data_IF_418578242164
#
_entry.id   IF_418578242164
#
_cell.length_a   1.000
_cell.length_b   1.000
_cell.length_c   1.000
_cell.angle_alpha   90.00
_cell.angle_beta   90.00
_cell.angle_gamma   90.00
#
_symmetry.space_group_name_H-M   'P 1'
#
loop_
_entity.id
_entity.type
_entity.pdbx_description
1 polymer ?
#
# COMPACT_ATOMS: atom_id res chain seq x y z
N UNK A 1 -33.45 -25.30 42.57
CA UNK A 1 -32.12 -25.50 42.10
C UNK A 1 -32.19 -26.91 41.39
N UNK A 2 -30.82 -26.97 40.74
CA UNK A 2 -29.72 -26.73 40.37
C UNK A 2 -29.99 -26.60 38.49
N UNK A 3 -29.28 -25.40 38.11
CA UNK A 3 -28.67 -24.93 36.95
C UNK A 3 -27.67 -25.77 36.31
N UNK A 4 -27.66 -26.27 35.03
CA UNK A 4 -26.41 -26.32 34.44
C UNK A 4 -26.74 -26.85 33.36
N UNK A 5 -26.05 -26.60 31.82
CA UNK A 5 -24.89 -25.26 31.64
C UNK A 5 -25.30 -25.20 29.81
N UNK A 6 -24.75 -23.81 29.75
CA UNK A 6 -24.44 -23.42 27.90
C UNK A 6 -23.32 -24.48 28.35
N UNK A 7 -23.11 -25.64 27.24
CA UNK A 7 -21.69 -26.14 26.95
C UNK A 7 -21.14 -24.93 25.65
N UNK A 8 -19.93 -23.38 25.90
CA UNK A 8 -19.44 -23.62 25.44
C UNK A 8 -18.61 -24.59 25.11
N UNK A 9 -17.41 -24.24 24.08
CA UNK A 9 -16.66 -25.48 23.12
C UNK A 9 -17.38 -26.33 21.98
N UNK A 10 -16.99 -25.99 21.06
CA UNK A 10 -15.95 -26.38 19.62
C UNK A 10 -15.74 -25.21 19.06
N UNK A 11 -14.96 -24.36 19.45
CA UNK A 11 -14.46 -23.43 18.47
C UNK A 11 -13.04 -24.27 18.36
N UNK A 12 -13.33 -25.21 17.49
CA UNK A 12 -12.40 -26.15 16.13
C UNK A 12 -11.15 -25.77 15.82
N UNK A 13 -10.36 -25.02 16.64
CA UNK A 13 -8.85 -24.44 15.91
C UNK A 13 -9.15 -24.33 14.43
N UNK A 14 -9.25 -23.09 14.12
CA UNK A 14 -8.81 -22.32 13.13
C UNK A 14 -7.51 -22.54 12.97
N UNK A 15 -6.57 -23.18 11.97
CA UNK A 15 -5.53 -22.71 11.62
C UNK A 15 -4.86 -21.87 10.00
N UNK A 16 -4.20 -21.33 10.02
CA UNK A 16 -3.66 -20.71 8.44
C UNK A 16 -3.19 -21.87 7.75
N UNK A 17 -2.68 -22.80 8.44
CA UNK A 17 -1.42 -24.12 8.16
C UNK A 17 -2.90 -24.93 7.25
N UNK A 18 -3.86 -25.46 7.61
CA UNK A 18 -4.67 -26.10 7.01
C UNK A 18 -5.09 -25.56 5.71
N UNK A 19 -5.32 -24.10 5.65
CA UNK A 19 -6.02 -23.35 4.35
C UNK A 19 -4.85 -23.27 3.57
N UNK A 20 -3.40 -23.47 3.86
CA UNK A 20 -2.68 -23.10 2.62
C UNK A 20 -2.01 -24.48 2.30
N UNK A 21 -1.56 -25.62 3.35
CA UNK A 21 -1.39 -26.48 2.86
C UNK A 21 -2.71 -27.95 2.15
N UNK A 22 -4.15 -27.80 2.18
CA UNK A 22 -4.82 -27.78 2.06
C UNK A 22 -4.92 -28.28 0.84
N UNK A 23 -4.43 -27.09 -0.03
CA UNK A 23 -3.67 -27.52 -1.46
C UNK A 23 -2.81 -28.54 -2.29
N UNK A 24 -2.18 -29.28 -1.04
CA UNK A 24 -0.97 -30.19 -1.06
C UNK A 24 -1.74 -31.53 -1.46
N UNK A 25 -1.17 -32.33 -2.48
CA UNK A 25 -0.99 -34.12 -2.86
C UNK A 25 -0.88 -34.67 -1.36
N UNK A 26 -2.00 -35.74 -1.12
CA UNK A 26 -1.70 -36.28 0.16
C UNK A 26 -0.60 -37.50 0.42
N UNK A 27 -0.39 -37.68 -0.52
CA UNK A 27 1.27 -38.67 -0.44
C UNK A 27 2.17 -38.17 0.28
N UNK A 28 2.10 -36.74 0.20
CA UNK A 28 3.38 -36.42 0.98
C UNK A 28 3.22 -35.73 2.31
N UNK A 29 2.15 -36.15 2.85
CA UNK A 29 1.87 -35.49 4.56
C UNK A 29 2.40 -36.76 4.86
N UNK A 30 2.68 -37.91 4.97
CA UNK A 30 2.16 -39.65 5.37
C UNK A 30 3.43 -39.70 6.44
N UNK A 31 4.62 -39.14 6.63
CA UNK A 31 5.48 -39.93 7.39
C UNK A 31 6.84 -38.69 8.44
N UNK A 32 7.38 -37.87 7.13
CA UNK A 32 7.95 -36.68 7.37
C UNK A 32 7.34 -35.65 7.67
N UNK A 33 6.13 -35.15 8.16
CA UNK A 33 5.33 -34.52 8.47
C UNK A 33 5.24 -34.20 10.08
N UNK A 34 5.27 -35.02 10.58
CA UNK A 34 4.49 -35.15 12.46
C UNK A 34 5.64 -34.04 13.17
N UNK A 35 6.51 -34.75 13.08
CA UNK A 35 7.78 -34.35 14.11
C UNK A 35 8.33 -33.16 13.96
N UNK A 36 8.22 -32.49 12.41
CA UNK A 36 9.38 -31.48 11.82
C UNK A 36 7.41 -30.33 12.11
N UNK A 37 6.47 -30.54 11.95
CA UNK A 37 5.19 -30.00 12.03
C UNK A 37 5.00 -29.17 13.18
N UNK A 38 5.21 -29.74 14.86
CA UNK A 38 5.04 -29.30 15.69
C UNK A 38 5.94 -28.66 16.11
N UNK A 39 7.30 -28.51 16.00
CA UNK A 39 7.96 -27.35 16.47
C UNK A 39 8.38 -26.15 15.15
N UNK A 40 7.78 -26.44 13.88
CA UNK A 40 7.50 -25.54 12.52
C UNK A 40 5.88 -24.65 12.97
N UNK A 41 5.25 -25.68 13.59
CA UNK A 41 4.14 -24.88 14.34
C UNK A 41 4.33 -23.87 15.31
N UNK A 42 4.77 -24.11 16.41
CA UNK A 42 5.22 -23.26 17.20
C UNK A 42 6.08 -21.99 17.03
N UNK A 43 7.16 -22.43 15.90
CA UNK A 43 8.01 -21.00 15.21
C UNK A 43 7.16 -20.28 14.41
N UNK A 44 6.04 -21.06 13.82
CA UNK A 44 5.56 -20.26 12.80
C UNK A 44 4.51 -19.29 13.61
N UNK A 45 3.95 -20.03 14.66
CA UNK A 45 2.69 -19.10 15.05
C UNK A 45 3.46 -17.97 16.13
N UNK A 46 4.70 -18.35 16.56
CA UNK A 46 5.77 -16.51 17.23
C UNK A 46 5.71 -16.12 16.19
N UNK A 47 6.31 -16.41 15.00
CA UNK A 47 6.48 -15.56 13.57
C UNK A 47 5.57 -15.27 13.21
N UNK A 48 4.23 -15.66 12.60
CA UNK A 48 2.93 -15.31 12.54
C UNK A 48 2.58 -14.25 13.61
N UNK A 49 2.47 -14.46 14.42
CA UNK A 49 2.25 -12.87 15.55
C UNK A 49 3.31 -12.01 15.26
N UNK A 50 4.48 -12.16 15.58
CA UNK A 50 5.51 -11.30 15.14
C UNK A 50 5.24 -10.47 13.81
N UNK A 51 5.07 -11.28 13.19
CA UNK A 51 4.36 -10.56 11.34
C UNK A 51 3.07 -10.20 11.54
N UNK A 52 2.14 -10.54 12.22
CA UNK A 52 0.95 -9.23 12.39
C UNK A 52 1.53 -8.41 13.32
N UNK A 53 2.02 -8.47 14.34
CA UNK A 53 2.51 -7.00 15.10
C UNK A 53 3.21 -6.49 14.00
N UNK A 54 3.72 -6.76 13.25
CA UNK A 54 4.89 -5.83 12.16
C UNK A 54 3.92 -5.20 11.52
N UNK A 55 3.07 -5.86 10.71
CA UNK A 55 2.00 -5.62 9.77
C UNK A 55 0.84 -4.64 10.13
N UNK A 56 0.47 -5.19 11.86
CA UNK A 56 0.02 -4.12 12.19
C UNK A 56 0.66 -2.62 12.61
N UNK A 57 2.35 -2.80 12.66
CA UNK A 57 3.02 -1.31 13.03
C UNK A 57 3.07 -0.59 11.47
N UNK A 58 3.22 -1.44 10.18
CA UNK A 58 3.41 -1.32 9.04
C UNK A 58 2.25 -0.24 8.77
N UNK A 59 1.05 -1.30 8.91
CA UNK A 59 -0.61 -0.45 8.72
C UNK A 59 -0.12 0.86 9.21
N UNK A 60 -0.14 0.79 10.80
CA UNK A 60 0.10 1.81 11.05
C UNK A 60 1.14 2.92 11.51
N UNK A 61 2.08 2.67 10.40
CA UNK A 61 3.33 3.51 10.20
C UNK A 61 4.26 3.70 11.24
N UNK A 62 4.36 2.93 12.10
CA UNK A 62 4.58 2.35 13.46
C UNK A 62 6.55 1.74 12.98
N UNK A 63 7.09 1.54 12.10
CA UNK A 63 7.95 0.81 11.41
C UNK A 63 8.71 1.64 12.01
N UNK A 64 10.20 1.42 12.01
CA UNK A 64 11.27 1.98 12.14
C UNK A 64 12.08 1.58 10.66
N UNK A 65 12.96 3.14 10.05
CA UNK A 65 13.43 2.54 8.81
C UNK A 65 14.10 1.46 9.02
N UNK A 66 14.72 0.68 7.68
CA UNK A 66 15.52 -0.31 7.67
C UNK A 66 16.68 -0.20 8.58
N UNK A 67 17.34 0.48 8.41
CA UNK A 67 18.67 0.66 9.00
C UNK A 67 18.41 0.67 10.56
N UNK A 68 17.87 1.32 11.09
CA UNK A 68 18.08 1.10 12.53
C UNK A 68 17.05 -0.03 13.26
N UNK A 69 16.88 -1.29 12.17
CA UNK A 69 16.56 -2.72 12.55
C UNK A 69 15.00 -2.64 12.25
N UNK A 70 14.49 -1.75 11.84
CA UNK A 70 13.40 -2.05 11.19
C UNK A 70 13.14 -3.26 10.27
N UNK A 71 11.57 -3.69 9.70
CA UNK A 71 11.51 -4.62 8.57
C UNK A 71 11.30 -4.22 7.05
N UNK A 72 11.95 -4.98 6.29
CA UNK A 72 12.22 -4.45 5.13
C UNK A 72 10.82 -5.18 4.61
N UNK A 73 9.69 -4.30 3.76
CA UNK A 73 8.67 -4.43 3.46
C UNK A 73 8.36 -4.02 1.71
N UNK A 74 8.73 -5.08 1.41
CA UNK A 74 8.11 -5.13 -0.40
C UNK A 74 6.55 -5.81 -0.88
N UNK A 75 6.26 -5.24 -1.53
CA UNK A 75 4.43 -6.04 -1.97
C UNK A 75 3.99 -5.59 -3.24
N UNK A 76 3.12 -5.42 -3.87
CA UNK A 76 1.98 -5.14 -5.15
C UNK A 76 0.75 -5.33 -4.77
N UNK A 77 0.13 -4.44 -4.95
CA UNK A 77 -1.07 -4.33 -5.73
C UNK A 77 -1.67 -5.08 -7.28
N UNK A 78 -2.33 -5.20 -7.30
CA UNK A 78 -3.10 -5.43 -9.10
C UNK A 78 -4.87 -4.61 -8.86
N UNK A 79 -4.95 -3.82 -9.66
CA UNK A 79 -6.24 -3.50 -9.83
C UNK A 79 -6.48 -3.80 -11.34
N UNK A 80 -7.87 -4.10 -11.82
CA UNK A 80 -7.80 -4.04 -13.11
C UNK A 80 -9.36 -3.39 -13.14
N UNK A 81 -9.26 -2.46 -14.28
CA UNK A 81 -10.30 -1.70 -14.59
C UNK A 81 -11.25 -1.82 -15.62
N UNK A 82 -12.07 -1.15 -15.74
CA UNK A 82 -13.35 -1.67 -16.44
C UNK A 82 -12.85 -1.48 -17.82
N UNK A 83 -11.77 -1.26 -18.61
CA UNK A 83 -11.31 -1.75 -19.87
C UNK A 83 -9.94 -2.98 -19.85
N UNK A 84 -10.25 -3.39 -18.94
CA UNK A 84 -9.60 -4.78 -18.83
C UNK A 84 -7.93 -5.24 -18.76
N UNK A 85 -7.54 -4.21 -18.49
CA UNK A 85 -5.75 -3.89 -18.21
C UNK A 85 -5.66 -3.90 -17.04
N UNK A 86 -4.48 -4.83 -16.63
CA UNK A 86 -3.99 -4.75 -14.91
C UNK A 86 -3.30 -3.94 -15.19
N UNK A 87 -3.51 -3.27 -13.51
CA UNK A 87 -2.35 -2.12 -13.76
C UNK A 87 -1.80 -2.78 -12.12
N UNK A 88 0.30 -2.92 -12.09
CA UNK A 88 0.62 -3.22 -11.30
C UNK A 88 0.96 -2.40 -10.46
N UNK A 89 1.05 -1.52 -8.71
CA UNK A 89 1.91 -0.96 -8.48
C UNK A 89 2.56 -1.36 -7.26
N UNK A 90 3.82 -0.97 -6.74
CA UNK A 90 4.38 -1.60 -5.90
C UNK A 90 4.29 -0.94 -4.80
N UNK A 91 4.65 -1.44 -3.98
CA UNK A 91 4.16 -0.53 -2.35
C UNK A 91 5.18 -1.05 -1.21
N UNK A 92 6.26 -0.07 -0.18
CA UNK A 92 6.97 -0.66 0.87
C UNK A 92 7.73 0.42 1.20
N UNK A 93 8.94 -0.28 1.68
CA UNK A 93 10.19 0.50 1.66
C UNK A 93 11.22 0.14 1.15
N UNK A 94 11.34 -1.10 0.31
CA UNK A 94 12.33 -1.53 -0.80
C UNK A 94 12.03 -1.75 -2.06
N UNK A 95 12.53 -1.18 -2.97
CA UNK A 95 12.50 -1.80 -4.25
C UNK A 95 13.33 -1.87 -5.21
N UNK A 96 13.06 -3.22 -5.71
CA UNK A 96 13.53 -4.56 -6.21
C UNK A 96 14.55 -3.73 -7.75
N UNK A 97 14.98 -2.46 -7.79
CA UNK A 97 15.90 -2.34 -8.81
C UNK A 97 17.21 -3.53 -8.39
N UNK A 98 17.52 -4.18 -9.60
CA UNK A 98 18.71 -4.42 -10.29
C UNK A 98 20.34 -3.93 -9.33
N UNK A 99 20.42 -2.55 -9.19
CA UNK A 99 21.47 -1.32 -8.91
C UNK A 99 21.42 -1.00 -7.58
N UNK A 100 20.86 -1.83 -6.31
CA UNK A 100 20.58 -1.17 -5.29
C UNK A 100 21.67 -1.12 -4.52
N UNK A 101 22.23 0.23 -4.41
CA UNK A 101 23.34 0.49 -3.12
C UNK A 101 22.28 0.56 -1.90
N UNK A 102 22.94 0.53 -0.75
CA UNK A 102 21.93 0.17 0.52
C UNK A 102 22.00 2.19 0.81
N UNK A 103 22.86 3.00 0.52
CA UNK A 103 22.99 4.39 0.34
C UNK A 103 21.99 5.30 -0.12
N UNK A 104 21.34 4.75 -0.68
CA UNK A 104 19.99 5.33 -1.83
C UNK A 104 18.96 4.88 -1.29
N UNK A 105 18.77 4.31 -0.43
CA UNK A 105 16.96 4.14 -0.04
C UNK A 105 16.74 5.50 1.29
N UNK A 106 15.50 6.12 0.59
CA UNK A 106 15.01 7.07 1.26
C UNK A 106 14.25 6.51 1.85
N UNK A 107 14.22 7.06 3.63
CA UNK A 107 13.59 6.46 4.64
C UNK A 107 12.01 6.87 4.56
N UNK A 108 11.61 7.65 3.73
CA UNK A 108 10.15 7.96 2.97
C UNK A 108 9.76 6.88 2.35
N UNK A 109 8.66 6.40 3.17
CA UNK A 109 7.17 5.57 2.93
C UNK A 109 6.62 6.14 1.66
N UNK A 110 6.54 5.45 0.43
CA UNK A 110 5.43 5.54 -0.29
C UNK A 110 4.19 5.69 0.25
N UNK A 111 3.09 6.16 -0.33
CA UNK A 111 1.98 6.32 0.05
C UNK A 111 1.53 5.70 -1.31
N UNK A 112 0.38 4.81 -0.82
CA UNK A 112 -0.68 4.22 -1.92
C UNK A 112 -1.69 5.43 -2.43
N UNK A 113 -1.60 5.39 -3.93
CA UNK A 113 -2.16 6.49 -4.66
C UNK A 113 -2.84 6.33 -5.46
N UNK A 114 -4.44 6.49 -5.96
CA UNK A 114 -5.25 6.46 -7.00
C UNK A 114 -5.31 7.29 -7.47
N UNK A 115 -5.41 7.44 -8.81
CA UNK A 115 -5.54 8.45 -9.60
C UNK A 115 -6.52 7.96 -11.10
N UNK A 116 -7.64 8.67 -10.70
CA UNK A 116 -8.93 8.73 -11.23
C UNK A 116 -8.91 9.97 -12.29
N UNK A 117 -8.93 10.16 -13.61
CA UNK A 117 -9.18 10.95 -15.04
C UNK A 117 -11.09 11.21 -15.15
N UNK A 118 -11.48 12.39 -14.83
CA UNK A 118 -12.95 12.66 -15.61
C UNK A 118 -12.69 13.30 -16.60
N UNK A 119 -14.13 13.78 -17.74
CA UNK A 119 -13.51 14.72 -18.44
C UNK A 119 -12.97 16.26 -18.66
N UNK A 120 -13.41 16.53 -17.23
CA UNK A 120 -13.21 17.94 -16.85
C UNK A 120 -12.02 18.14 -15.66
N UNK A 121 -11.82 17.12 -14.86
CA UNK A 121 -11.20 16.49 -13.74
C UNK A 121 -10.10 16.01 -13.30
N UNK A 122 -9.12 16.00 -12.49
CA UNK A 122 -8.74 14.65 -12.15
C UNK A 122 -8.56 14.21 -10.41
N UNK A 123 -8.99 13.80 -9.97
CA UNK A 123 -9.08 13.36 -8.57
C UNK A 123 -8.08 12.17 -7.88
N UNK A 124 -7.27 12.68 -7.14
CA UNK A 124 -6.22 11.93 -6.38
C UNK A 124 -6.42 11.78 -4.94
N UNK A 125 -6.25 10.19 -5.04
CA UNK A 125 -6.80 10.14 -3.26
C UNK A 125 -5.10 9.30 -2.95
N UNK A 126 -4.66 9.27 -1.69
CA UNK A 126 -3.73 8.85 -1.44
C UNK A 126 -3.95 8.80 0.33
N UNK A 127 -3.10 7.30 0.51
CA UNK A 127 -3.60 6.70 2.27
C UNK A 127 -2.75 7.37 3.15
N UNK A 128 -2.92 8.19 3.92
CA UNK A 128 -1.60 8.63 5.05
C UNK A 128 -2.10 8.40 6.54
N UNK A 129 -2.38 7.11 6.86
CA UNK A 129 -2.31 6.77 8.02
C UNK A 129 -1.75 7.59 8.73
N UNK A 130 -2.47 8.20 9.94
CA UNK A 130 -1.48 8.62 11.18
C UNK A 130 -0.53 9.92 11.17
N UNK A 131 -0.79 10.75 9.81
CA UNK A 131 -0.35 11.55 10.03
C UNK A 131 -0.92 12.59 10.12
N UNK A 132 -0.42 14.13 10.93
CA UNK A 132 -1.63 15.11 11.17
C UNK A 132 -1.35 15.80 9.84
N UNK A 133 -2.68 16.99 10.15
CA UNK A 133 -3.51 17.76 8.60
C UNK A 133 -1.68 18.13 8.76
N UNK A 134 -1.25 19.03 9.54
CA UNK A 134 -0.50 20.32 8.90
C UNK A 134 1.12 20.05 9.11
N UNK A 135 1.30 18.69 8.87
CA UNK A 135 2.60 18.04 8.49
C UNK A 135 2.62 17.67 7.52
N UNK A 136 1.62 17.60 5.95
CA UNK A 136 1.24 17.71 4.91
C UNK A 136 1.60 18.65 4.10
N UNK A 137 2.54 18.67 3.19
CA UNK A 137 2.32 19.28 2.27
C UNK A 137 2.57 18.87 0.67
N UNK A 138 1.92 19.56 0.20
CA UNK A 138 0.82 19.35 -1.31
C UNK A 138 2.03 20.62 -2.36
N UNK A 139 2.24 19.96 -3.51
CA UNK A 139 2.92 20.98 -4.48
C UNK A 139 2.19 20.39 -5.75
N UNK A 140 2.17 21.39 -6.79
CA UNK A 140 1.35 20.78 -7.74
C UNK A 140 2.14 21.48 -9.11
N UNK A 141 2.29 21.05 -9.87
CA UNK A 141 2.77 21.68 -11.56
C UNK A 141 1.44 21.49 -12.35
N UNK A 142 2.08 21.52 -13.82
CA UNK A 142 0.75 21.60 -14.90
C UNK A 142 0.89 19.91 -15.00
N UNK A 143 1.80 19.19 -14.88
CA UNK A 143 2.11 17.85 -14.84
C UNK A 143 2.01 17.04 -13.76
N UNK A 144 2.46 17.33 -12.63
CA UNK A 144 2.69 16.63 -11.61
C UNK A 144 2.53 16.89 -10.42
N UNK A 145 2.16 16.41 -9.59
CA UNK A 145 1.72 16.00 -7.84
C UNK A 145 2.44 15.66 -7.11
N UNK A 146 3.30 16.96 -6.14
CA UNK A 146 3.77 15.80 -5.08
C UNK A 146 3.19 15.67 -3.53
N UNK A 147 2.97 15.28 -2.50
CA UNK A 147 2.98 14.62 -1.68
C UNK A 147 4.33 14.11 -0.73
N UNK A 148 4.35 15.69 0.08
CA UNK A 148 5.42 15.45 1.05
C UNK A 148 4.83 15.36 2.32
N UNK A 149 5.68 14.81 3.53
CA UNK A 149 5.08 14.16 4.80
C UNK A 149 6.46 14.30 5.75
N UNK A 150 6.47 15.45 6.14
CA UNK A 150 8.11 15.85 6.65
C UNK A 150 7.18 15.54 8.70
N UNK A 151 7.01 14.82 9.08
CA UNK A 151 6.60 14.20 10.87
C UNK A 151 7.64 13.64 11.50
N UNK A 152 8.15 13.65 12.37
CA UNK A 152 9.37 12.95 13.45
C UNK A 152 8.60 11.19 13.65
N UNK A 153 7.02 11.06 13.22
CA UNK A 153 7.12 9.57 13.52
C UNK A 153 6.72 8.49 12.10
N UNK A 154 6.79 10.00 11.10
CA UNK A 154 6.02 9.21 9.97
C UNK A 154 6.33 10.34 8.43
N UNK A 155 7.63 9.39 7.97
CA UNK A 155 7.92 10.21 6.68
C UNK A 155 7.19 9.39 5.26
N UNK A 156 6.44 10.13 4.95
CA UNK A 156 5.97 10.06 3.27
C UNK A 156 6.90 11.07 2.01
N UNK A 157 6.54 9.94 0.84
CA UNK A 157 7.30 11.23 -0.72
C UNK A 157 6.54 10.33 -1.20
N UNK A 158 5.91 11.00 -2.39
CA UNK A 158 4.96 10.68 -3.51
C UNK A 158 5.02 11.67 -4.76
N UNK A 159 5.81 11.42 -5.95
CA UNK A 159 5.32 12.07 -6.94
C UNK A 159 4.04 11.51 -8.19
N UNK A 160 3.57 12.17 -8.66
CA UNK A 160 2.39 11.67 -8.83
C UNK A 160 2.22 12.24 -10.57
N UNK A 161 2.92 11.83 -11.46
CA UNK A 161 2.12 12.08 -12.91
C UNK A 161 0.83 11.98 -13.00
N UNK A 162 0.56 13.50 -13.46
CA UNK A 162 -0.50 13.57 -13.94
C UNK A 162 -0.92 13.23 -15.46
N UNK A 163 -2.20 12.74 -15.51
CA UNK A 163 -2.60 12.03 -16.77
C UNK A 163 -3.07 13.44 -18.05
N UNK A 164 -3.08 14.29 -17.82
CA UNK A 164 -3.42 15.56 -18.07
C UNK A 164 -2.61 16.93 -17.57
N UNK A 165 -2.59 17.94 -18.57
CA UNK A 165 -2.24 19.38 -17.65
C UNK A 165 -3.68 19.93 -17.05
N UNK A 166 -2.83 20.25 -15.75
CA UNK A 166 -3.97 21.01 -14.70
C UNK A 166 -3.69 22.75 -14.95
N UNK A 167 -4.58 22.94 -13.96
CA UNK A 167 -5.02 24.55 -13.63
C UNK A 167 -4.57 24.12 -12.16
N UNK A 168 -2.95 24.71 -12.08
CA UNK A 168 -2.49 24.93 -10.88
C UNK A 168 -3.29 25.67 -9.60
N UNK A 169 -3.92 26.43 -9.66
CA UNK A 169 -4.53 27.44 -8.61
C UNK A 169 -6.18 26.45 -8.64
N UNK A 170 -6.37 25.78 -9.20
CA UNK A 170 -8.06 25.26 -9.27
C UNK A 170 -7.53 23.98 -7.85
N UNK A 171 -6.40 23.55 -7.77
CA UNK A 171 -6.29 22.22 -6.38
C UNK A 171 -7.53 22.39 -5.36
N UNK A 172 -8.28 21.53 -4.90
CA UNK A 172 -8.56 21.95 -3.80
C UNK A 172 -8.30 19.96 -3.31
N UNK A 173 -8.49 20.13 -1.71
CA UNK A 173 -8.08 19.05 -0.81
C UNK A 173 -8.77 18.95 0.23
N UNK A 174 -9.28 17.70 0.35
CA UNK A 174 -9.71 17.46 1.77
C UNK A 174 -9.04 15.62 2.23
N UNK A 175 -9.19 16.32 3.52
CA UNK A 175 -8.39 15.30 4.57
C UNK A 175 -8.79 14.20 5.79
N UNK A 176 -9.47 13.55 5.82
CA UNK A 176 -9.99 12.85 6.97
C UNK A 176 -9.83 11.41 6.78
N UNK A 177 -9.37 10.86 8.19
CA UNK A 177 -9.33 9.69 8.65
C UNK A 177 -7.94 8.95 7.75
N UNK A 178 -6.59 9.75 7.34
CA UNK A 178 -5.87 9.08 7.21
C UNK A 178 -5.73 9.07 5.73
N UNK A 179 -6.95 9.48 5.22
CA UNK A 179 -7.22 9.52 3.15
C UNK A 179 -6.95 11.15 2.92
N UNK A 180 -6.27 11.69 2.18
CA UNK A 180 -6.29 12.77 1.18
C UNK A 180 -7.09 12.73 -0.24
N UNK A 181 -7.79 13.15 -0.19
CA UNK A 181 -8.49 13.75 -1.44
C UNK A 181 -8.06 14.72 -1.90
N UNK A 182 -7.79 14.70 -3.56
CA UNK A 182 -7.08 16.25 -3.93
C UNK A 182 -8.15 16.30 -5.53
N UNK A 183 -8.55 17.54 -5.82
CA UNK A 183 -9.26 17.10 -6.62
C UNK A 183 -8.40 18.53 -7.83
N UNK A 184 -7.98 18.38 -9.23
CA UNK A 184 -7.49 19.11 -9.94
C UNK A 184 -8.11 19.20 -11.17
N UNK A 185 -8.61 20.54 -11.90
CA UNK A 185 -9.16 20.69 -12.93
C UNK A 185 -7.92 20.94 -13.83
N UNK A 186 -8.32 20.26 -15.04
CA UNK A 186 -7.59 20.28 -16.26
C UNK A 186 -7.33 21.81 -16.95
N UNK A 187 -6.41 21.75 -17.80
CA UNK A 187 -5.86 22.93 -18.02
C UNK A 187 -6.87 23.16 -19.24
N UNK A 188 -7.27 24.45 -19.78
CA UNK A 188 -7.77 24.42 -21.30
C UNK A 188 -6.94 24.39 -22.02
N UNK A 189 -7.26 23.35 -23.02
CA UNK A 189 -6.86 22.80 -24.09
C UNK A 189 -6.38 24.16 -24.76
N UNK A 190 -5.64 24.96 -25.32
CA UNK A 190 -5.51 26.01 -25.92
C UNK A 190 -5.41 25.09 -27.84
N UNK A 191 -6.72 25.45 -28.34
CA UNK A 191 -7.36 24.85 -29.61
C UNK A 191 -5.98 25.21 -30.70
N UNK A 192 -4.58 25.37 -30.66
CA UNK A 192 -3.71 25.57 -31.82
C UNK A 192 -3.42 24.32 -32.50
N UNK A 193 -4.55 24.31 -33.93
CA UNK A 193 -4.76 23.66 -34.68
C UNK A 193 -3.56 24.13 -35.82
N UNK A 194 -2.28 23.04 -36.16
CA UNK A 194 -1.96 23.47 -37.36
C UNK A 194 -2.12 22.49 -38.41
N UNK A 195 -2.53 22.92 -39.42
CA UNK A 195 -2.98 22.14 -40.85
C UNK A 195 -1.38 22.06 -41.07
N UNK A 196 -1.59 20.44 -41.28
CA UNK A 196 -0.52 19.41 -42.16
C UNK A 196 -0.73 19.39 -43.66
N UNK A 197 0.39 19.92 -44.19
CA UNK A 197 0.51 19.69 -45.67
C UNK A 197 1.05 18.80 -46.01
N UNK A 198 0.36 17.65 -47.29
CA UNK A 198 1.02 16.62 -47.56
C UNK A 198 2.01 16.69 -48.64
N UNK A 199 3.18 16.66 -48.84
CA UNK A 199 4.27 16.68 -49.94
C UNK A 199 3.93 15.57 -51.26
#
# INVERSE_FOLDING_TARGET
MPRKERNEDENKNWSPLDDWFGSWPRRRRGIFASDIFDDLEKQFKRDWQYMNRIMQNAMNGETRPPEEGGPYIYGWSLRVGPDGKPQFREFGNVSPSENMRPEQLSSKREPLVDVVENEETITITAELPGVAKEDIELETTEDTLTINVDDDQREYYKEVELPAEVDTDSATATYQNGILDIELHKAEQKKTGTTIHLD
#
